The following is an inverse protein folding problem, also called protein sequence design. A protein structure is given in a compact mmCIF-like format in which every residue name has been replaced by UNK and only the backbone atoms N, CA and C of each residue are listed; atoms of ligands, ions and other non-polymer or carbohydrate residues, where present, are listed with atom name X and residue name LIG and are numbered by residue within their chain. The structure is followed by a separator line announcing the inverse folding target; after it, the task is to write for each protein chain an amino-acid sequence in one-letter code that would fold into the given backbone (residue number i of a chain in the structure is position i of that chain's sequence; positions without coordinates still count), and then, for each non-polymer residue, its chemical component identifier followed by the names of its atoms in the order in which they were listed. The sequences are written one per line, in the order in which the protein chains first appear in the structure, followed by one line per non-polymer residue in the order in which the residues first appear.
data_IF_238907629277
#
_entry.id   IF_238907629277
#
_cell.length_a   1.000
_cell.length_b   1.000
_cell.length_c   1.000
_cell.angle_alpha   90.00
_cell.angle_beta   90.00
_cell.angle_gamma   90.00
#
_symmetry.space_group_name_H-M   'P 1'
#
loop_
_entity.id
_entity.type
_entity.pdbx_description
1 polymer ?
#
# COMPACT_ATOMS: atom_id res chain seq x y z
N UNK A 1 72.17 29.78 -14.96
CA UNK A 1 72.22 29.55 -13.58
C UNK A 1 71.06 28.63 -13.98
N UNK A 2 70.52 26.96 -12.67
CA UNK A 2 71.43 26.54 -12.52
C UNK A 2 70.89 25.16 -12.15
N UNK A 3 71.31 23.92 -11.76
CA UNK A 3 70.64 22.74 -11.17
C UNK A 3 69.24 22.67 -10.58
N UNK A 4 68.90 21.57 -10.15
CA UNK A 4 67.68 21.11 -9.42
C UNK A 4 68.30 19.96 -8.49
N UNK A 5 67.72 18.92 -7.42
CA UNK A 5 66.54 19.01 -7.09
C UNK A 5 67.04 19.24 -5.16
N UNK A 6 65.99 18.34 -3.78
CA UNK A 6 65.32 16.78 -3.87
C UNK A 6 64.27 16.43 -2.97
N UNK A 7 63.91 15.32 -3.50
CA UNK A 7 63.30 13.70 -3.30
C UNK A 7 62.87 14.55 -1.46
N UNK A 8 61.69 13.83 -0.71
CA UNK A 8 61.58 12.58 0.07
C UNK A 8 60.50 11.78 -0.56
N UNK A 9 60.06 10.34 -0.34
CA UNK A 9 59.77 9.38 0.64
C UNK A 9 61.05 8.97 1.49
N UNK A 10 60.14 8.38 2.40
CA UNK A 10 59.96 6.56 2.18
C UNK A 10 59.01 6.10 3.03
N UNK A 11 59.11 4.82 2.37
CA UNK A 11 58.50 3.40 2.92
C UNK A 11 57.90 3.36 4.24
N UNK A 12 56.99 2.13 4.30
CA UNK A 12 56.35 1.61 5.57
C UNK A 12 55.04 0.79 5.30
N UNK A 13 55.77 -0.28 4.36
CA UNK A 13 54.99 -1.61 3.72
C UNK A 13 55.43 -2.28 5.11
N UNK A 14 54.29 -3.39 6.16
CA UNK A 14 54.67 -4.79 6.44
C UNK A 14 53.35 -5.33 6.52
N UNK A 15 52.62 -6.07 6.02
CA UNK A 15 52.41 -7.67 5.67
C UNK A 15 51.41 -8.78 6.58
N UNK A 16 50.60 -8.83 5.95
CA UNK A 16 50.14 -10.22 6.45
C UNK A 16 49.83 -10.70 7.54
N UNK A 17 48.52 -11.01 7.72
CA UNK A 17 47.47 -12.75 7.44
C UNK A 17 48.34 -13.35 8.33
N UNK A 18 47.08 -14.86 8.70
CA UNK A 18 45.86 -15.09 8.70
C UNK A 18 45.46 -15.84 9.72
N UNK A 19 43.63 -16.44 9.18
CA UNK A 19 42.95 -17.61 10.25
C UNK A 19 42.63 -17.97 11.50
N UNK A 20 41.74 -17.95 12.29
CA UNK A 20 41.23 -19.17 12.01
C UNK A 20 40.00 -19.87 12.39
N UNK A 21 38.87 -20.46 11.90
CA UNK A 21 37.42 -20.86 11.65
C UNK A 21 37.01 -21.12 13.60
N UNK A 22 35.76 -20.91 14.10
CA UNK A 22 34.84 -21.80 14.53
C UNK A 22 33.38 -21.39 14.50
N UNK A 23 32.65 -22.20 13.90
CA UNK A 23 31.29 -22.35 14.16
C UNK A 23 31.07 -22.27 15.40
N UNK A 24 30.10 -21.78 16.17
CA UNK A 24 28.83 -22.10 16.95
C UNK A 24 27.46 -21.43 16.75
N UNK A 25 26.79 -22.37 17.00
CA UNK A 25 25.32 -21.89 16.38
C UNK A 25 24.12 -21.37 17.60
N UNK A 26 23.29 -20.49 16.61
CA UNK A 26 22.46 -19.59 17.90
C UNK A 26 21.33 -19.04 16.96
N UNK A 27 20.39 -18.74 17.16
CA UNK A 27 19.05 -19.00 16.59
C UNK A 27 19.01 -17.33 15.60
N UNK A 28 18.78 -17.51 15.12
CA UNK A 28 17.86 -16.34 14.07
C UNK A 28 16.45 -16.04 15.09
N UNK A 29 16.51 -15.11 16.08
CA UNK A 29 15.12 -14.35 16.37
C UNK A 29 14.33 -13.83 15.22
N UNK A 30 13.75 -14.21 14.72
CA UNK A 30 12.84 -14.55 13.21
C UNK A 30 12.26 -13.28 14.08
N UNK A 31 12.58 -12.18 13.80
CA UNK A 31 11.45 -10.84 13.33
C UNK A 31 10.23 -11.59 12.96
N UNK A 32 8.76 -11.55 14.08
CA UNK A 32 8.01 -11.69 14.29
C UNK A 32 7.34 -11.39 12.85
N UNK A 33 7.28 -11.75 11.55
CA UNK A 33 6.06 -11.15 10.68
C UNK A 33 4.58 -10.61 11.46
N UNK A 34 4.83 -8.69 11.77
CA UNK A 34 3.72 -8.32 11.79
C UNK A 34 2.79 -8.54 11.03
N UNK A 35 2.01 -9.46 10.83
CA UNK A 35 0.72 -9.84 10.41
C UNK A 35 -0.06 -9.05 10.39
N UNK A 36 0.02 -7.89 10.08
CA UNK A 36 -1.14 -6.56 9.40
C UNK A 36 -1.41 -7.76 8.29
N UNK A 37 -2.86 -8.06 8.31
CA UNK A 37 -3.41 -8.12 6.91
C UNK A 37 -3.53 -7.09 5.74
N UNK A 38 -2.54 -7.53 5.02
CA UNK A 38 -1.93 -7.03 3.69
C UNK A 38 -2.06 -7.61 2.32
N UNK A 39 -3.13 -8.70 2.71
CA UNK A 39 -3.47 -9.56 1.87
C UNK A 39 -4.88 -8.65 1.10
N UNK A 40 -4.82 -8.23 -0.38
CA UNK A 40 -6.17 -8.37 -0.49
C UNK A 40 -7.44 -8.62 -0.76
N UNK A 41 -8.09 -7.92 -0.41
CA UNK A 41 -9.65 -8.29 -0.48
C UNK A 41 -9.71 -9.43 -1.44
N UNK A 42 -10.31 -10.45 -1.43
CA UNK A 42 -11.29 -11.62 -2.38
C UNK A 42 -11.26 -11.06 -3.90
N UNK A 43 -11.70 -9.87 -3.41
CA UNK A 43 -12.51 -9.51 -5.44
C UNK A 43 -11.38 -9.05 -6.01
N UNK A 44 -10.14 -8.42 -5.27
CA UNK A 44 -8.60 -7.97 -5.81
C UNK A 44 -8.08 -9.36 -6.34
N UNK A 45 -8.11 -10.25 -5.39
CA UNK A 45 -6.89 -11.64 -6.29
C UNK A 45 -7.90 -11.98 -7.37
N UNK A 46 -9.08 -12.17 -7.56
CA UNK A 46 -10.18 -12.51 -8.53
C UNK A 46 -9.67 -11.59 -9.50
N UNK A 47 -9.17 -10.76 -9.33
CA UNK A 47 -9.11 -9.33 -10.64
C UNK A 47 -7.84 -9.49 -11.03
N UNK A 48 -6.55 -10.06 -9.87
CA UNK A 48 -5.37 -9.83 -10.21
C UNK A 48 -4.78 -11.34 -11.00
N UNK A 49 -5.51 -12.52 -10.66
CA UNK A 49 -5.24 -13.30 -11.48
C UNK A 49 -6.34 -13.39 -12.67
N UNK A 50 -6.88 -12.79 -13.04
CA UNK A 50 -7.70 -12.73 -14.61
C UNK A 50 -6.41 -11.57 -15.26
N UNK A 51 -5.62 -10.43 -14.40
CA UNK A 51 -4.92 -9.66 -15.36
C UNK A 51 -2.79 -10.24 -15.25
N UNK A 52 -2.78 -10.81 -14.41
CA UNK A 52 -1.61 -11.15 -14.28
C UNK A 52 -0.96 -12.41 -15.71
N UNK A 53 -1.70 -12.83 -16.27
CA UNK A 53 -1.05 -13.37 -17.64
C UNK A 53 -0.88 -12.84 -18.82
N UNK A 54 -1.32 -11.47 -18.85
CA UNK A 54 -1.66 -10.05 -19.87
C UNK A 54 -0.96 -9.15 -19.46
N UNK A 55 -0.44 -8.53 -18.32
CA UNK A 55 -0.36 -7.52 -17.73
C UNK A 55 0.43 -7.62 -16.08
N UNK A 56 2.08 -6.92 -16.30
CA UNK A 56 3.06 -7.12 -15.51
C UNK A 56 1.88 -5.84 -14.11
N UNK A 57 1.08 -6.75 -13.26
CA UNK A 57 0.49 -5.53 -12.51
C UNK A 57 1.37 -6.12 -10.75
N UNK A 58 1.28 -4.64 -10.69
CA UNK A 58 1.93 -4.44 -9.14
C UNK A 58 0.97 -3.74 -8.18
N UNK A 59 0.58 -5.14 -6.93
CA UNK A 59 -0.46 -4.59 -6.08
C UNK A 59 0.33 -3.73 -4.98
N UNK A 60 -0.33 -2.81 -4.56
CA UNK A 60 0.33 -1.47 -3.78
C UNK A 60 -0.81 -0.97 -2.90
N UNK A 61 -0.61 -1.80 -1.63
CA UNK A 61 -1.77 -1.85 -0.49
C UNK A 61 -0.85 -0.31 0.32
N UNK A 62 -1.79 1.16 0.91
CA UNK A 62 -1.87 1.77 0.93
C UNK A 62 -2.36 1.94 2.40
N UNK A 63 -1.75 2.23 3.48
CA UNK A 63 -1.43 2.28 4.63
C UNK A 63 -1.48 4.05 5.59
N UNK A 64 -2.02 4.37 6.75
CA UNK A 64 -1.27 5.82 7.20
C UNK A 64 -0.28 5.76 7.85
N UNK A 65 1.00 4.74 7.66
CA UNK A 65 2.21 4.93 8.12
C UNK A 65 3.30 5.10 6.53
N UNK A 66 1.85 4.67 5.41
CA UNK A 66 3.09 4.63 3.83
C UNK A 66 3.26 6.27 4.06
N UNK A 67 4.63 6.74 3.97
CA UNK A 67 5.77 7.37 3.07
C UNK A 67 5.03 7.62 1.35
N UNK A 68 4.66 8.99 1.70
CA UNK A 68 3.97 9.29 0.28
C UNK A 68 4.91 9.09 -0.86
N UNK A 69 5.90 10.24 -0.62
CA UNK A 69 7.02 9.95 -1.78
C UNK A 69 7.42 8.91 -2.20
N UNK A 70 7.92 7.87 -1.29
CA UNK A 70 8.91 6.67 -1.78
C UNK A 70 7.88 6.20 -2.29
N UNK A 71 6.46 5.91 -1.71
CA UNK A 71 5.66 4.80 -2.44
C UNK A 71 5.58 5.48 -4.26
N UNK A 72 5.32 7.09 -4.27
CA UNK A 72 4.98 7.61 -5.66
C UNK A 72 6.64 6.82 -6.60
N UNK A 73 7.26 7.31 -6.12
CA UNK A 73 8.68 7.11 -6.75
C UNK A 73 8.86 5.53 -6.85
N UNK A 74 8.55 4.67 -6.13
CA UNK A 74 8.45 2.88 -6.47
C UNK A 74 7.84 2.29 -7.32
N UNK A 75 6.15 3.77 -7.43
CA UNK A 75 5.03 3.18 -8.62
C UNK A 75 5.38 3.92 -9.83
N UNK A 76 6.22 4.99 -9.87
CA UNK A 76 7.14 5.33 -10.70
C UNK A 76 8.18 4.37 -11.78
N UNK A 77 8.87 4.03 -11.14
CA UNK A 77 10.19 3.23 -11.28
C UNK A 77 9.46 2.01 -11.86
N UNK A 78 7.98 1.09 -11.30
CA UNK A 78 7.36 0.18 -11.55
C UNK A 78 6.95 0.61 -13.40
N UNK A 79 5.49 1.63 -13.26
CA UNK A 79 5.61 2.04 -14.22
C UNK A 79 6.67 2.39 -15.59
N UNK A 80 7.27 2.62 -15.59
CA UNK A 80 8.61 3.14 -16.46
C UNK A 80 9.77 1.75 -16.60
N UNK A 81 9.39 0.76 -15.71
CA UNK A 81 10.62 0.07 -16.06
C UNK A 81 10.82 -0.51 -17.46
N UNK A 82 11.69 -0.94 -18.07
CA UNK A 82 11.77 -1.33 -19.29
C UNK A 82 12.60 -2.73 -19.00
N UNK A 83 12.32 -3.80 -18.69
CA UNK A 83 12.48 -4.57 -18.86
C UNK A 83 13.24 -6.04 -20.12
N UNK A 84 12.34 -5.39 -21.02
CA UNK A 84 12.12 -6.39 -22.27
C UNK A 84 10.51 -6.94 -22.51
N UNK A 85 10.29 -7.26 -21.10
CA UNK A 85 8.70 -7.46 -21.58
C UNK A 85 7.72 -7.04 -21.85
N UNK A 86 6.89 -8.07 -22.83
CA UNK A 86 5.87 -7.55 -23.84
C UNK A 86 4.22 -7.28 -22.92
N UNK A 87 4.90 -7.92 -22.32
CA UNK A 87 3.81 -7.39 -20.91
C UNK A 87 3.37 -5.79 -20.45
N UNK A 88 2.55 -4.94 -20.67
CA UNK A 88 1.85 -3.71 -20.43
C UNK A 88 2.07 -3.88 -18.55
N UNK A 89 2.31 -2.66 -18.50
CA UNK A 89 2.40 -2.51 -17.28
C UNK A 89 1.69 -1.51 -16.27
N UNK A 90 0.95 -1.77 -15.18
CA UNK A 90 -0.25 -1.26 -14.37
C UNK A 90 0.50 -1.65 -12.35
N UNK A 91 -0.52 -0.68 -12.26
CA UNK A 91 -0.42 -0.77 -10.37
C UNK A 91 -1.88 -0.79 -10.41
N UNK A 92 -1.99 -1.89 -9.08
CA UNK A 92 -3.38 -1.81 -8.24
C UNK A 92 -2.96 -0.85 -7.35
N UNK A 93 -3.45 0.11 -6.87
CA UNK A 93 -3.51 0.68 -5.40
C UNK A 93 -5.08 0.47 -4.89
N UNK A 94 -4.90 0.00 -3.51
CA UNK A 94 -6.08 -0.12 -2.57
C UNK A 94 -5.70 0.20 -1.56
N UNK A 95 -6.70 0.70 -0.94
CA UNK A 95 -6.66 0.71 1.09
C UNK A 95 -8.03 0.77 1.69
N UNK A 96 -7.34 0.54 2.96
CA UNK A 96 -8.37 0.41 4.17
C UNK A 96 -9.44 1.93 4.01
N UNK A 97 -11.09 2.23 4.18
CA UNK A 97 -11.53 3.61 4.31
C UNK A 97 -10.93 4.54 4.68
N UNK A 98 -10.04 4.62 5.95
CA UNK A 98 -9.13 5.76 6.66
C UNK A 98 -8.28 6.14 5.62
N UNK A 99 -8.07 4.94 4.94
CA UNK A 99 -6.80 5.93 4.27
C UNK A 99 -6.92 5.80 2.87
N UNK A 100 -8.13 5.74 1.73
CA UNK A 100 -8.46 6.02 0.74
C UNK A 100 -7.74 7.80 0.70
N UNK A 101 -7.90 8.11 0.74
CA UNK A 101 -7.42 10.02 1.09
C UNK A 101 -5.87 9.73 0.69
N UNK A 102 -5.25 9.04 1.59
CA UNK A 102 -3.60 9.31 1.24
C UNK A 102 -3.45 8.21 -0.45
N UNK A 103 -4.36 7.66 -0.57
CA UNK A 103 -4.13 6.62 -1.66
C UNK A 103 -4.18 7.44 -2.97
N UNK A 104 -5.61 7.91 -2.96
CA UNK A 104 -5.48 8.82 -3.60
C UNK A 104 -5.07 10.05 -3.93
N UNK A 105 -4.47 11.03 -2.95
CA UNK A 105 -3.06 11.70 -2.91
C UNK A 105 -1.74 10.75 -3.45
N UNK A 106 -1.44 9.50 -3.75
CA UNK A 106 -0.38 9.09 -3.95
C UNK A 106 -0.85 8.65 -5.94
N UNK A 107 -1.98 8.44 -5.97
CA UNK A 107 -2.54 8.44 -7.60
C UNK A 107 -1.97 9.35 -8.46
N UNK A 108 -2.45 10.44 -7.70
CA UNK A 108 -2.90 11.85 -8.25
C UNK A 108 -1.14 12.67 -8.59
N UNK A 109 -0.23 12.19 -7.47
CA UNK A 109 0.75 12.75 -8.03
C UNK A 109 1.75 11.75 -9.37
N UNK A 110 1.58 10.44 -9.46
CA UNK A 110 1.74 9.77 -10.10
C UNK A 110 1.43 10.14 -11.34
N UNK A 111 0.10 10.55 -11.46
CA UNK A 111 -0.48 10.89 -12.46
C UNK A 111 -0.42 12.39 -13.31
N UNK A 112 0.27 13.60 -12.36
CA UNK A 112 0.35 14.85 -12.51
C UNK A 112 2.28 14.63 -13.33
N UNK A 113 3.28 13.32 -12.03
CA UNK A 113 4.61 13.46 -12.83
C UNK A 113 4.41 12.68 -14.42
N UNK A 114 3.45 12.05 -14.45
CA UNK A 114 3.40 10.70 -15.75
C UNK A 114 2.96 12.34 -17.07
N UNK A 115 1.69 13.31 -16.71
CA UNK A 115 1.22 14.14 -17.28
C UNK A 115 2.59 15.45 -17.77
N UNK A 116 3.19 15.61 -16.81
CA UNK A 116 3.94 16.62 -17.21
C UNK A 116 5.73 15.96 -17.95
N UNK A 117 5.54 14.30 -18.40
CA UNK A 117 6.31 13.73 -19.86
C UNK A 117 5.81 14.03 -20.80
N UNK A 118 6.96 14.04 -21.67
CA UNK A 118 6.57 14.39 -23.33
C UNK A 118 5.68 13.38 -23.59
N UNK A 119 4.45 13.03 -24.06
CA UNK A 119 3.99 12.35 -24.66
C UNK A 119 2.64 11.52 -23.17
N UNK A 120 2.90 11.61 -22.09
CA UNK A 120 2.73 11.45 -20.68
C UNK A 120 1.34 10.97 -20.65
N UNK A 121 0.94 9.80 -21.16
CA UNK A 121 -0.81 9.14 -21.28
C UNK A 121 -0.59 8.36 -19.86
N UNK A 122 -1.77 8.36 -19.18
CA UNK A 122 -2.31 7.94 -17.96
C UNK A 122 -3.84 6.84 -17.99
N UNK A 123 -3.94 6.04 -17.90
CA UNK A 123 -5.38 5.44 -17.94
C UNK A 123 -5.68 4.88 -16.27
N UNK A 124 -6.75 5.17 -15.49
CA UNK A 124 -6.95 4.76 -14.06
C UNK A 124 -8.52 4.00 -14.34
N UNK A 125 -8.55 3.29 -13.95
CA UNK A 125 -9.89 2.80 -13.55
C UNK A 125 -10.08 2.14 -12.24
N UNK A 126 -10.78 2.45 -11.57
CA UNK A 126 -11.52 2.88 -10.35
C UNK A 126 -12.61 1.76 -10.15
N UNK A 127 -13.00 1.21 -8.92
CA UNK A 127 -13.91 0.00 -8.80
C UNK A 127 -13.86 0.39 -6.89
N UNK A 128 -15.56 -0.13 -7.02
CA UNK A 128 -15.15 -0.09 -5.21
C UNK A 128 -15.99 -0.99 -4.80
N UNK A 129 -15.52 -1.60 -3.92
CA UNK A 129 -15.48 -2.97 -3.16
C UNK A 129 -15.81 -2.83 -1.75
N UNK A 130 -17.04 -3.36 -1.10
CA UNK A 130 -17.21 -3.30 -0.46
C UNK A 130 -16.66 -4.49 0.84
N UNK A 131 -16.39 -4.08 2.19
CA UNK A 131 -15.92 -4.75 3.43
C UNK A 131 -16.65 -5.52 3.83
N UNK A 132 -16.38 -6.69 4.23
CA UNK A 132 -16.92 -7.44 5.30
C UNK A 132 -17.25 -6.71 6.87
N UNK A 133 -18.04 -6.54 7.62
CA UNK A 133 -18.20 -5.91 8.47
C UNK A 133 -17.15 -6.30 9.61
N UNK A 134 -16.51 -5.06 10.44
CA UNK A 134 -15.73 -5.32 11.38
C UNK A 134 -16.15 -6.23 12.34
N UNK A 135 -15.48 -7.61 12.73
CA UNK A 135 -16.05 -8.25 14.34
C UNK A 135 -15.07 -7.03 15.12
N UNK A 136 -16.13 -6.57 15.77
CA UNK A 136 -16.11 -6.43 16.91
C UNK A 136 -15.02 -6.38 17.86
N UNK A 137 -13.47 -6.26 17.64
CA UNK A 137 -12.48 -7.47 18.58
C UNK A 137 -12.67 -6.31 19.62
N UNK A 138 -13.91 -6.82 20.62
CA UNK A 138 -13.70 -6.25 22.34
C UNK A 138 -12.50 -7.37 22.60
N UNK A 139 -11.34 -6.88 22.92
CA UNK A 139 -10.13 -6.88 24.04
C UNK A 139 -11.07 -7.22 24.99
N UNK A 140 -11.46 -8.29 25.23
CA UNK A 140 -12.45 -9.00 26.57
C UNK A 140 -11.34 -9.58 27.48
N UNK A 141 -10.49 -8.70 28.00
CA UNK A 141 -8.99 -8.91 28.85
C UNK A 141 -9.81 -10.09 29.95
N UNK A 142 -9.31 -11.31 29.64
CA UNK A 142 -9.89 -12.47 30.68
C UNK A 142 -9.27 -11.98 32.10
N UNK A 143 -9.78 -11.29 32.90
CA UNK A 143 -9.35 -11.65 34.16
C UNK A 143 -10.80 -12.74 35.04
N UNK A 144 -10.27 -13.90 34.42
CA UNK A 144 -10.79 -15.19 35.58
C UNK A 144 -10.21 -14.93 37.00
N UNK A 145 -11.36 -14.53 38.48
CA UNK A 145 -11.01 -14.74 39.37
C UNK A 145 -12.02 -14.73 40.02
N UNK A 146 -12.54 -15.58 41.06
CA UNK A 146 -13.99 -15.70 41.74
C UNK A 146 -13.90 -14.69 42.82
N UNK A 147 -15.51 -14.69 43.52
CA UNK A 147 -15.82 -13.88 44.37
C UNK A 147 -15.19 -14.05 45.88
N UNK A 148 -14.92 -12.65 46.22
CA UNK A 148 -15.15 -12.49 48.29
C UNK A 148 -15.12 -10.87 48.24
N UNK A 149 -16.22 -10.72 48.77
CA UNK A 149 -16.19 -8.95 49.30
C UNK A 149 -14.60 -8.59 50.09
N UNK A 150 -14.34 -7.75 50.29
CA UNK A 150 -13.81 -6.91 51.52
C UNK A 150 -13.73 -5.94 51.01
N UNK A 151 -14.27 -4.40 51.67
CA UNK A 151 -14.41 -3.03 51.55
C UNK A 151 -12.70 -2.73 51.86
N UNK A 152 -12.31 -1.02 51.37
CA UNK A 152 -11.97 -0.31 52.16
C UNK A 152 -11.53 1.05 51.61
N UNK A 153 -12.08 2.40 51.59
CA UNK A 153 -12.69 3.17 51.41
C UNK A 153 -11.75 4.14 50.70
N UNK A 154 -11.35 5.14 49.94
CA UNK A 154 -10.64 6.08 49.52
C UNK A 154 -11.08 6.64 48.23
N UNK A 155 -11.89 7.87 47.78
CA UNK A 155 -11.46 9.12 47.24
C UNK A 155 -11.01 9.50 45.85
N UNK A 156 -12.17 9.31 44.84
CA UNK A 156 -12.75 10.50 44.14
C UNK A 156 -13.16 10.33 42.77
N UNK A 157 -14.71 10.56 42.65
CA UNK A 157 -15.41 10.60 41.30
C UNK A 157 -15.11 10.04 40.17
N UNK A 158 -15.06 8.64 40.34
CA UNK A 158 -15.56 7.84 39.07
C UNK A 158 -16.63 7.59 38.47
N UNK A 159 -16.89 8.67 37.42
CA UNK A 159 -18.71 8.76 37.03
C UNK A 159 -18.75 7.24 36.44
N UNK A 160 -18.91 6.34 36.83
CA UNK A 160 -19.70 5.11 35.83
C UNK A 160 -20.97 5.71 35.49
N UNK A 161 -20.60 6.22 33.89
CA UNK A 161 -21.52 6.17 33.27
C UNK A 161 -22.24 5.15 32.96
N UNK A 162 -23.63 4.89 33.51
CA UNK A 162 -23.74 3.48 33.45
C UNK A 162 -25.48 3.84 32.32
N UNK A 163 -24.74 3.88 31.12
CA UNK A 163 -25.70 3.62 29.72
C UNK A 163 -26.66 2.73 29.96
N UNK A 164 -27.79 3.49 30.29
CA UNK A 164 -29.00 2.59 30.70
C UNK A 164 -29.26 1.80 29.79
N UNK A 165 -29.81 0.62 29.39
CA UNK A 165 -30.45 -0.38 28.67
C UNK A 165 -31.60 0.01 27.87
N UNK A 166 -32.56 1.20 28.32
CA UNK A 166 -33.11 2.60 28.04
C UNK A 166 -32.66 3.09 27.17
N UNK A 167 -31.91 3.51 27.18
CA UNK A 167 -30.98 4.51 25.53
C UNK A 167 -30.84 3.54 25.04
N UNK A 168 -30.39 2.55 24.84
CA UNK A 168 -29.52 1.66 23.81
C UNK A 168 -31.21 1.27 22.98
N UNK A 169 -32.20 1.02 23.87
CA UNK A 169 -33.67 0.86 23.32
C UNK A 169 -34.33 2.11 22.58
N UNK A 170 -34.18 2.88 22.99
CA UNK A 170 -34.45 4.41 21.98
C UNK A 170 -33.82 4.64 21.23
N UNK A 171 -32.07 4.80 21.43
CA UNK A 171 -31.61 5.22 20.03
C UNK A 171 -31.66 3.73 18.60
N UNK A 172 -32.33 4.69 17.46
CA UNK A 172 -31.97 3.67 16.34
C UNK A 172 -30.66 2.42 16.85
N UNK A 173 -30.80 1.52 15.93
CA UNK A 173 -29.89 0.55 15.50
C UNK A 173 -28.72 1.33 14.91
N UNK A 174 -27.59 1.46 15.48
CA UNK A 174 -26.65 2.00 14.50
C UNK A 174 -26.58 1.43 12.82
N UNK A 175 -26.87 2.39 12.15
CA UNK A 175 -26.83 1.26 10.96
C UNK A 175 -25.36 1.10 10.43
N UNK A 176 -25.48 -0.56 10.15
CA UNK A 176 -24.20 -1.03 9.87
C UNK A 176 -24.33 -1.07 8.03
N UNK A 177 -24.22 0.04 7.93
CA UNK A 177 -23.88 0.45 6.47
C UNK A 177 -22.15 -0.38 6.50
N UNK A 178 -22.02 -1.18 5.92
CA UNK A 178 -21.12 -1.83 5.04
C UNK A 178 -20.11 -1.02 4.50
N UNK A 179 -18.99 -0.55 4.78
CA UNK A 179 -18.04 0.00 4.99
C UNK A 179 -17.07 -0.31 3.59
N UNK A 180 -17.05 0.67 2.22
CA UNK A 180 -16.27 0.78 1.41
C UNK A 180 -14.90 1.26 1.53
N UNK A 181 -14.22 0.39 0.94
CA UNK A 181 -13.27 0.65 0.07
C UNK A 181 -13.04 0.86 -1.40
N UNK A 182 -12.04 1.62 -1.90
CA UNK A 182 -11.23 2.31 -3.32
C UNK A 182 -10.21 1.93 -3.55
N UNK A 183 -10.48 0.68 -5.02
CA UNK A 183 -9.67 0.30 -5.78
C UNK A 183 -8.83 0.96 -6.43
N UNK A 184 -7.82 1.40 -7.46
CA UNK A 184 -7.29 2.37 -8.21
C UNK A 184 -6.51 1.46 -9.36
N UNK A 185 -6.67 1.07 -10.23
CA UNK A 185 -5.61 0.33 -11.13
C UNK A 185 -5.27 1.55 -11.87
N UNK A 186 -3.90 2.01 -12.37
CA UNK A 186 -3.18 3.06 -13.30
C UNK A 186 -2.60 2.60 -13.62
N UNK A 187 -2.50 2.58 -15.56
CA UNK A 187 -1.68 2.44 -16.30
C UNK A 187 -0.89 3.71 -16.99
N UNK A 188 -0.13 2.98 -17.84
CA UNK A 188 0.44 4.23 -18.83
C UNK A 188 -0.17 3.58 -20.61
N UNK A 189 -0.98 2.51 -20.37
CA UNK A 189 -1.23 2.18 -21.63
C UNK A 189 -2.97 1.51 -21.25
N UNK A 190 -3.80 1.66 -22.68
CA UNK A 190 -5.44 1.44 -22.50
C UNK A 190 -5.11 -0.06 -22.26
N UNK A 191 -5.83 -0.56 -21.23
CA UNK A 191 -6.67 -1.78 -20.45
C UNK A 191 -7.65 -2.13 -20.69
N UNK A 192 -8.08 -2.51 -22.39
CA UNK A 192 -9.68 -3.08 -22.31
C UNK A 192 -10.25 -3.25 -21.53
N UNK A 193 -9.45 -4.83 -21.08
CA UNK A 193 -10.18 -5.53 -20.20
C UNK A 193 -11.12 -5.21 -18.82
N UNK A 194 -9.89 -4.16 -18.07
CA UNK A 194 -10.54 -3.27 -16.91
C UNK A 194 -12.17 -2.46 -17.61
N UNK A 195 -11.65 -1.55 -18.77
CA UNK A 195 -12.78 -0.83 -19.16
C UNK A 195 -13.81 -1.57 -19.61
N UNK A 196 -14.23 -2.94 -20.10
CA UNK A 196 -14.91 -4.06 -19.96
C UNK A 196 -15.68 -4.81 -18.91
N UNK A 197 -15.34 -4.17 -17.85
CA UNK A 197 -15.94 -4.82 -16.72
C UNK A 197 -16.62 -3.58 -15.74
N UNK A 198 -18.10 -4.89 -15.44
CA UNK A 198 -19.26 -3.83 -14.68
C UNK A 198 -18.45 -3.29 -13.35
N UNK A 199 -18.88 -2.07 -12.92
CA UNK A 199 -19.29 -1.40 -11.76
C UNK A 199 -17.48 -0.84 -11.78
N UNK A 200 -16.50 -0.58 -12.96
CA UNK A 200 -15.47 -0.38 -13.53
C UNK A 200 -15.54 1.19 -13.96
N UNK A 201 -14.91 2.11 -13.07
CA UNK A 201 -14.78 3.44 -13.98
C UNK A 201 -13.67 4.28 -14.65
N UNK A 202 -13.75 4.33 -15.28
CA UNK A 202 -12.52 4.82 -16.98
C UNK A 202 -12.28 5.99 -16.46
N UNK A 203 -11.07 6.76 -16.47
CA UNK A 203 -10.78 7.83 -16.43
C UNK A 203 -9.49 8.25 -17.15
N UNK A 204 -9.02 8.82 -18.07
CA UNK A 204 -7.48 9.28 -18.96
C UNK A 204 -7.44 10.47 -19.35
N UNK A 205 -6.25 10.89 -19.15
CA UNK A 205 -5.82 12.39 -19.95
C UNK A 205 -5.53 12.11 -21.80
N UNK A 206 -5.85 10.98 -21.93
CA UNK A 206 -5.68 11.17 -23.63
C UNK A 206 -6.71 12.15 -24.26
N UNK A 207 -6.81 13.15 -25.33
CA UNK A 207 -7.74 13.49 -25.81
C UNK A 207 -8.86 12.76 -26.48
N UNK A 208 -9.78 13.03 -25.95
CA UNK A 208 -10.51 12.21 -26.90
C UNK A 208 -11.14 12.28 -28.22
N UNK A 209 -10.17 12.38 -29.20
CA UNK A 209 -10.29 12.74 -30.57
C UNK A 209 -9.42 11.99 -31.58
N UNK A 210 -10.23 10.41 -32.03
CA UNK A 210 -9.56 9.64 -33.63
C UNK A 210 -10.99 8.96 -33.16
N UNK A 211 -12.03 9.17 -33.52
CA UNK A 211 -12.98 8.43 -33.94
C UNK A 211 -12.46 7.91 -35.44
N UNK A 212 -12.44 7.19 -36.03
CA UNK A 212 -11.51 6.46 -37.05
C UNK A 212 -12.79 6.85 -38.50
N UNK A 213 -13.02 8.07 -38.85
CA UNK A 213 -13.48 8.22 -40.26
C UNK A 213 -13.09 8.05 -41.32
N UNK A 214 -12.66 6.98 -41.37
CA UNK A 214 -11.88 6.51 -42.67
C UNK A 214 -13.06 6.31 -43.52
N UNK A 215 -14.12 7.24 -44.04
CA UNK A 215 -14.86 7.16 -45.44
C UNK A 215 -14.07 6.94 -46.82
N UNK A 216 -13.98 5.78 -47.27
CA UNK A 216 -13.40 5.34 -48.58
C UNK A 216 -14.05 6.58 -49.62
N UNK A 217 -13.13 6.42 -50.37
CA UNK A 217 -13.56 7.19 -51.61
C UNK A 217 -14.69 6.92 -52.81
#
# INVERSE_FOLDING_TARGET
MAEPPPIKQPQGNKKRKPSTIAESAGPKKSRAASSGPTTPLPAHDALLASLRPKYDVLPAFTISSTKIQKRVNWLLLHLRKDDGDPRKRAVLLYARPGDVVKMITIAELVKRIVAEDEGGRWYQYNQMCELPPKADVVEETMLGGGGLAKAAAGSDDDFEVMESRFERAVLPPPASRAAKSLSVFLSLAPIPELRAKDGVTTQTNEPQGASTSTATK
#
